data_IF_429031525964
#
_entry.id   IF_429031525964
#
_cell.length_a   1.000
_cell.length_b   1.000
_cell.length_c   1.000
_cell.angle_alpha   90.00
_cell.angle_beta   90.00
_cell.angle_gamma   90.00
#
_symmetry.space_group_name_H-M   'P 1'
#
loop_
_entity.id
_entity.type
_entity.pdbx_description
1 polymer ?
#
# COMPACT_ATOMS: atom_id res chain seq x y z
N UNK A 1 19.04 -27.31 -0.95
CA UNK A 1 18.76 -26.03 0.57
C UNK A 1 18.71 -26.42 1.69
N UNK A 2 18.67 -25.96 2.82
CA UNK A 2 18.92 -25.77 4.11
C UNK A 2 17.67 -26.61 4.36
N UNK A 3 16.75 -26.89 3.79
CA UNK A 3 15.33 -27.93 3.62
C UNK A 3 15.66 -29.25 3.77
N UNK A 4 15.92 -29.65 2.62
CA UNK A 4 16.46 -30.82 1.98
C UNK A 4 17.79 -31.24 2.77
N UNK A 5 18.49 -30.69 3.76
CA UNK A 5 19.42 -31.62 4.53
C UNK A 5 18.70 -31.84 5.61
N UNK A 6 17.89 -32.17 6.08
CA UNK A 6 17.12 -32.85 7.56
C UNK A 6 17.01 -31.94 9.03
N UNK A 7 17.22 -30.64 8.67
CA UNK A 7 17.35 -29.45 9.77
C UNK A 7 15.91 -29.55 10.27
N UNK A 8 15.88 -29.76 11.27
CA UNK A 8 14.61 -29.38 11.76
C UNK A 8 13.65 -27.79 11.55
N UNK A 9 12.49 -28.17 11.53
CA UNK A 9 11.50 -26.75 11.34
C UNK A 9 10.77 -26.88 12.45
N UNK A 10 10.77 -25.51 12.74
CA UNK A 10 9.70 -25.43 14.21
C UNK A 10 8.64 -24.35 13.16
N UNK A 11 7.65 -24.87 13.39
CA UNK A 11 6.61 -24.02 13.03
C UNK A 11 5.68 -23.45 14.11
N UNK A 12 5.89 -21.83 14.37
CA UNK A 12 5.19 -21.53 15.35
C UNK A 12 3.39 -21.15 14.34
N UNK A 13 2.67 -21.08 15.11
CA UNK A 13 1.42 -21.25 14.64
C UNK A 13 0.27 -20.41 15.65
N UNK A 14 1.04 -19.26 16.14
CA UNK A 14 0.31 -18.62 17.44
C UNK A 14 -0.07 -17.12 16.55
N UNK A 15 0.05 -16.90 15.26
CA UNK A 15 -0.76 -15.87 14.47
C UNK A 15 -1.32 -15.90 14.31
N UNK A 16 -2.09 -14.31 14.47
CA UNK A 16 -3.58 -13.89 13.97
C UNK A 16 -3.52 -14.12 12.04
N UNK A 17 -4.46 -15.15 11.01
CA UNK A 17 -4.51 -14.64 10.18
C UNK A 17 -5.54 -13.46 9.62
N UNK A 18 -5.02 -12.44 9.55
CA UNK A 18 -5.83 -11.66 8.35
C UNK A 18 -6.59 -12.01 7.13
N UNK A 19 -8.02 -11.65 7.04
CA UNK A 19 -8.09 -12.03 5.24
C UNK A 19 -7.63 -10.64 4.77
N UNK A 20 -7.54 -11.13 2.98
CA UNK A 20 -7.05 -9.89 2.51
C UNK A 20 -7.92 -10.22 0.84
N UNK A 21 -8.21 -9.00 0.44
CA UNK A 21 -9.39 -8.59 -0.66
C UNK A 21 -8.51 -8.44 -1.94
N UNK A 22 -8.72 -9.81 -2.50
CA UNK A 22 -8.05 -9.53 -3.64
C UNK A 22 -8.94 -9.58 -5.00
N UNK A 23 -8.55 -7.85 -6.01
CA UNK A 23 -9.04 -7.65 -6.71
C UNK A 23 -8.19 -7.65 -8.10
N UNK A 24 -8.62 -8.24 -9.16
CA UNK A 24 -8.09 -8.26 -10.37
C UNK A 24 -8.62 -7.81 -11.54
N UNK A 25 -7.88 -6.54 -11.75
CA UNK A 25 -8.17 -5.73 -13.29
C UNK A 25 -6.60 -5.56 -13.92
N UNK A 26 -7.00 -6.03 -15.25
CA UNK A 26 -6.37 -6.21 -16.42
C UNK A 26 -5.12 -5.27 -16.30
N UNK A 27 -5.89 -3.71 -16.94
CA UNK A 27 -5.06 -2.50 -16.88
C UNK A 27 -4.42 -1.88 -15.90
N UNK A 28 -3.02 -1.46 -16.30
CA UNK A 28 -2.04 -1.03 -15.39
C UNK A 28 -2.52 0.10 -14.70
N UNK A 29 -3.16 1.01 -15.53
CA UNK A 29 -3.30 2.35 -15.30
C UNK A 29 -4.58 2.46 -14.71
N UNK A 30 -5.89 1.56 -14.53
CA UNK A 30 -6.89 1.39 -13.98
C UNK A 30 -6.87 0.71 -12.69
N UNK A 31 -5.65 -0.25 -12.93
CA UNK A 31 -5.56 -0.92 -11.65
C UNK A 31 -4.64 0.30 -10.39
N UNK A 32 -3.88 1.23 -10.65
CA UNK A 32 -3.16 2.43 -9.73
C UNK A 32 -4.25 3.54 -9.63
N UNK A 33 -4.72 3.55 -10.69
CA UNK A 33 -6.09 4.92 -10.12
C UNK A 33 -7.25 4.29 -9.06
N UNK A 34 -7.73 2.83 -8.94
CA UNK A 34 -8.31 2.50 -8.31
C UNK A 34 -7.82 2.37 -6.83
N UNK A 35 -6.43 1.78 -6.70
CA UNK A 35 -5.54 1.78 -5.60
C UNK A 35 -5.77 3.36 -5.15
N UNK A 36 -5.01 4.53 -5.74
CA UNK A 36 -5.27 5.59 -5.06
C UNK A 36 -6.56 6.21 -4.52
N UNK A 37 -7.64 5.66 -5.14
CA UNK A 37 -9.06 5.97 -4.65
C UNK A 37 -9.43 5.40 -3.69
N UNK A 38 -9.14 3.89 -3.74
CA UNK A 38 -9.66 3.58 -2.09
C UNK A 38 -8.64 4.02 -1.37
N UNK A 39 -7.32 4.03 -1.24
CA UNK A 39 -6.25 4.71 -0.15
C UNK A 39 -6.72 6.40 -0.39
N UNK A 40 -7.62 6.87 -0.38
CA UNK A 40 -7.65 8.23 -0.34
C UNK A 40 -8.97 8.30 0.29
N UNK A 41 -10.22 7.10 -0.10
CA UNK A 41 -11.21 6.94 0.63
C UNK A 41 -11.09 6.73 2.02
N UNK A 42 -9.56 5.62 2.32
CA UNK A 42 -9.79 5.14 3.65
C UNK A 42 -8.91 5.96 4.80
N UNK A 43 -8.63 6.93 3.86
CA UNK A 43 -7.53 8.52 4.55
C UNK A 43 -8.18 9.02 5.01
N UNK A 44 -9.27 9.95 4.15
CA UNK A 44 -10.25 10.40 4.73
C UNK A 44 -11.45 9.68 5.76
N UNK A 45 -11.47 8.69 5.72
CA UNK A 45 -12.26 8.04 6.95
C UNK A 45 -11.64 7.72 7.78
N UNK A 46 -10.34 8.50 8.30
CA UNK A 46 -9.28 8.21 9.37
C UNK A 46 -8.37 6.98 9.73
N UNK A 47 -8.57 6.14 9.19
CA UNK A 47 -8.14 4.90 8.99
C UNK A 47 -6.87 4.98 8.73
N UNK A 48 -5.79 3.72 9.44
CA UNK A 48 -4.37 3.66 9.42
C UNK A 48 -4.22 3.12 8.59
N UNK A 49 -3.77 3.82 7.02
CA UNK A 49 -3.77 2.77 5.68
C UNK A 49 -2.53 3.54 5.01
N UNK A 50 -1.63 2.51 4.41
CA UNK A 50 -0.08 2.36 3.45
C UNK A 50 -0.83 1.95 2.49
N UNK A 51 -0.58 2.40 1.25
CA UNK A 51 -0.30 1.97 -0.45
C UNK A 51 0.90 1.56 -0.21
N UNK A 52 1.13 0.25 -0.99
CA UNK A 52 2.67 -0.89 -0.97
C UNK A 52 2.86 -0.89 -2.64
N UNK A 53 3.74 -0.60 -3.43
CA UNK A 53 4.08 -0.57 -4.39
C UNK A 53 5.56 -1.26 -4.66
N UNK A 54 6.09 -1.80 -5.79
CA UNK A 54 7.37 -2.56 -5.91
C UNK A 54 7.72 -1.90 -7.00
N UNK A 55 8.95 -1.23 -6.93
CA UNK A 55 9.99 -0.35 -7.91
C UNK A 55 9.43 1.05 -7.89
N UNK A 56 10.43 2.10 -8.16
CA UNK A 56 11.00 3.28 -7.57
C UNK A 56 10.10 4.01 -8.99
N UNK A 57 10.13 3.51 -10.00
CA UNK A 57 9.40 4.49 -11.18
C UNK A 57 7.68 4.19 -11.21
N UNK A 58 7.32 2.92 -10.67
CA UNK A 58 5.70 2.60 -10.25
C UNK A 58 5.48 3.43 -8.89
N UNK A 59 6.19 3.42 -7.34
CA UNK A 59 5.97 4.60 -6.89
C UNK A 59 5.86 5.76 -6.88
N UNK A 60 6.92 6.36 -7.80
CA UNK A 60 6.47 7.81 -8.49
C UNK A 60 5.31 8.19 -9.40
N UNK A 61 4.70 7.05 -10.04
CA UNK A 61 3.69 6.76 -10.57
C UNK A 61 2.30 6.89 -9.48
N UNK A 62 2.39 6.09 -8.85
CA UNK A 62 1.01 6.02 -7.67
C UNK A 62 1.05 7.40 -6.94
N UNK A 63 2.54 7.59 -6.28
CA UNK A 63 2.52 8.61 -5.73
C UNK A 63 2.04 9.88 -6.29
N UNK A 64 1.61 10.09 -7.53
CA UNK A 64 1.36 11.20 -8.50
C UNK A 64 -0.18 11.49 -7.94
N UNK A 65 -0.76 9.72 -8.37
CA UNK A 65 -2.38 9.27 -8.65
C UNK A 65 -2.89 9.42 -7.00
N UNK A 66 -2.02 9.27 -5.78
CA UNK A 66 -2.67 9.21 -4.81
C UNK A 66 -3.01 10.54 -4.25
N UNK A 67 -1.98 11.94 -4.71
CA UNK A 67 -1.79 12.99 -4.37
C UNK A 67 -2.99 13.48 -5.09
N UNK A 68 -3.14 13.40 -6.82
CA UNK A 68 -4.55 13.99 -7.21
C UNK A 68 -5.91 13.14 -6.68
N UNK A 69 -6.00 12.12 -5.76
CA UNK A 69 -7.50 11.23 -5.88
C UNK A 69 -7.29 12.09 -4.45
N UNK A 70 -6.18 12.24 -3.35
CA UNK A 70 -6.42 12.86 -2.16
C UNK A 70 -7.02 14.70 -2.63
N UNK A 71 -6.40 15.09 -3.46
CA UNK A 71 -7.02 16.85 -3.70
C UNK A 71 -8.12 16.48 -3.85
N UNK A 72 -8.73 15.57 -4.65
CA UNK A 72 -10.20 15.44 -4.70
C UNK A 72 -11.05 15.08 -3.88
N UNK A 73 -10.50 14.53 -3.08
CA UNK A 73 -11.22 13.88 -1.67
C UNK A 73 -11.06 15.18 -0.75
N UNK A 74 -10.49 16.05 -0.62
CA UNK A 74 -10.27 17.42 0.41
C UNK A 74 -9.41 16.89 1.18
N UNK A 75 -8.56 15.47 1.54
CA UNK A 75 -8.08 15.57 2.73
C UNK A 75 -6.62 15.33 2.75
N UNK A 76 -5.91 16.29 1.33
CA UNK A 76 -4.67 16.63 0.93
C UNK A 76 -4.52 17.61 2.03
N UNK A 77 -3.42 16.78 2.98
CA UNK A 77 -2.65 17.95 3.63
C UNK A 77 -1.07 18.08 3.88
N UNK A 78 -0.87 19.12 3.20
CA UNK A 78 0.86 19.02 2.50
C UNK A 78 1.83 19.17 4.08
N UNK A 79 1.80 17.95 4.32
CA UNK A 79 2.97 17.76 5.32
C UNK A 79 4.47 17.73 4.68
N UNK A 80 4.63 19.15 4.77
CA UNK A 80 5.79 19.73 4.20
C UNK A 80 6.51 19.60 5.74
N UNK A 81 7.70 18.65 6.05
CA UNK A 81 8.07 18.36 7.38
C UNK A 81 9.29 19.58 7.32
N UNK A 82 9.54 20.52 8.06
CA UNK A 82 10.47 21.34 8.29
C UNK A 82 12.02 20.63 8.15
N UNK A 83 12.89 21.05 7.55
CA UNK A 83 14.60 20.12 8.10
C UNK A 83 14.40 20.93 9.23
N UNK A 84 14.52 20.02 10.28
CA UNK A 84 15.28 20.55 11.42
C UNK A 84 16.41 20.95 11.39
N UNK A 85 16.95 21.96 12.25
CA UNK A 85 17.96 22.91 12.34
C UNK A 85 19.24 21.59 12.43
#
# INVERSE_FOLDING_TARGET
MLKDSGVNTYRWQGGHQTTADIISEPDKGARYSRLAQEFAVSVREGQESVAQISGTREQSVLNGLIRDSLRQEGCWVRKTRPLQP
#
